data_IF_801794389515
#
_entry.id   IF_801794389515
#
_cell.length_a   1.000
_cell.length_b   1.000
_cell.length_c   1.000
_cell.angle_alpha   90.00
_cell.angle_beta   90.00
_cell.angle_gamma   90.00
#
_symmetry.space_group_name_H-M   'P 1'
#
loop_
_entity.id
_entity.type
_entity.pdbx_description
1 polymer ?
#
# COMPACT_ATOMS: atom_id res chain seq x y z
N UNK A 1 -0.18 6.57 -27.62
CA UNK A 1 0.76 5.75 -27.12
C UNK A 1 0.82 5.83 -25.85
N UNK A 2 1.50 4.62 -24.97
CA UNK A 2 1.48 5.16 -23.77
C UNK A 2 2.72 5.88 -23.09
N UNK A 3 2.43 7.23 -22.34
CA UNK A 3 3.04 8.14 -21.82
C UNK A 3 3.62 7.86 -20.55
N UNK A 4 4.59 8.54 -20.01
CA UNK A 4 5.14 8.28 -18.47
C UNK A 4 6.56 7.99 -18.46
N UNK A 5 7.08 7.78 -17.00
CA UNK A 5 8.69 7.87 -16.74
C UNK A 5 8.74 6.29 -15.91
N UNK A 6 10.25 6.20 -15.73
CA UNK A 6 10.63 5.51 -15.10
C UNK A 6 11.95 5.76 -13.98
N UNK A 7 11.59 5.40 -12.83
CA UNK A 7 12.99 5.70 -12.23
C UNK A 7 13.81 4.81 -11.15
N UNK A 8 14.68 4.95 -10.92
CA UNK A 8 15.57 3.94 -9.90
C UNK A 8 15.33 4.96 -8.55
N UNK A 9 14.98 4.28 -7.57
CA UNK A 9 14.71 4.78 -6.35
C UNK A 9 16.26 4.21 -5.27
N UNK A 10 16.38 3.24 -5.41
CA UNK A 10 17.91 2.92 -4.45
C UNK A 10 18.56 1.26 -5.17
N UNK A 11 19.36 0.85 -4.79
CA UNK A 11 20.65 -0.49 -5.89
C UNK A 11 19.79 -1.66 -6.08
N UNK A 12 18.24 -1.61 -5.30
CA UNK A 12 17.47 -2.72 -5.21
C UNK A 12 16.12 -2.16 -5.48
N UNK A 13 15.97 -1.20 -5.87
CA UNK A 13 14.20 -0.77 -6.50
C UNK A 13 14.04 -0.04 -7.57
N UNK A 14 13.29 -0.20 -8.66
CA UNK A 14 13.29 1.07 -9.13
C UNK A 14 11.50 1.26 -9.95
N UNK A 15 10.84 2.22 -9.82
CA UNK A 15 9.57 2.46 -10.25
C UNK A 15 9.17 2.80 -11.83
N UNK A 16 7.86 2.26 -12.54
CA UNK A 16 7.55 3.11 -13.47
C UNK A 16 5.77 3.52 -13.02
N UNK A 17 5.81 4.01 -13.92
CA UNK A 17 4.56 5.01 -13.86
C UNK A 17 3.95 4.98 -15.43
N UNK A 18 2.74 4.95 -15.92
CA UNK A 18 2.54 4.67 -17.19
C UNK A 18 1.26 4.65 -17.49
N UNK A 19 0.58 6.00 -18.49
CA UNK A 19 -0.71 6.09 -18.30
C UNK A 19 -1.03 6.09 -19.88
N UNK A 20 -1.78 5.34 -20.66
CA UNK A 20 -2.62 5.86 -22.02
C UNK A 20 -4.17 6.21 -21.90
N UNK A 21 -4.03 7.18 -22.57
CA UNK A 21 -5.26 7.66 -23.05
C UNK A 21 -6.25 7.09 -24.42
N UNK A 22 -7.80 6.79 -24.27
CA UNK A 22 -8.89 5.81 -25.06
C UNK A 22 -9.65 6.07 -25.32
N UNK A 23 -10.12 7.69 -26.07
CA UNK A 23 -10.82 8.31 -26.51
C UNK A 23 -11.07 8.86 -25.00
N UNK A 24 -12.16 8.82 -24.34
CA UNK A 24 -12.05 9.62 -22.90
C UNK A 24 -12.06 9.16 -21.44
N UNK A 25 -11.23 7.63 -21.71
CA UNK A 25 -10.66 7.33 -20.74
C UNK A 25 -9.33 6.78 -20.73
N UNK A 26 -8.42 7.36 -19.52
CA UNK A 26 -7.89 7.32 -18.85
C UNK A 26 -7.03 6.04 -18.40
N UNK A 27 -6.33 5.41 -18.62
CA UNK A 27 -5.42 4.42 -18.19
C UNK A 27 -4.41 4.63 -17.40
N UNK A 28 -4.30 4.26 -16.51
CA UNK A 28 -2.74 4.19 -15.55
C UNK A 28 -2.38 3.42 -14.51
N UNK A 29 -1.25 2.97 -14.45
CA UNK A 29 -0.68 1.97 -13.60
C UNK A 29 0.84 2.91 -13.02
N UNK A 30 1.52 2.38 -11.61
CA UNK A 30 2.34 2.62 -11.05
C UNK A 30 2.89 1.24 -10.41
N UNK A 31 3.79 0.69 -11.12
CA UNK A 31 4.63 -0.46 -10.74
C UNK A 31 6.23 -0.96 -9.99
N UNK A 32 6.34 -1.23 -9.18
CA UNK A 32 7.56 -1.30 -8.47
C UNK A 32 8.54 -2.51 -8.97
N UNK A 33 9.74 -2.72 -9.17
CA UNK A 33 10.41 -3.44 -9.34
C UNK A 33 12.11 -3.73 -9.08
N UNK A 34 13.11 -4.80 -9.49
CA UNK A 34 13.91 -4.52 -9.33
C UNK A 34 15.03 -3.60 -9.94
N UNK A 35 14.50 -3.03 -10.71
CA UNK A 35 15.42 -2.22 -12.01
C UNK A 35 14.42 -1.49 -12.81
N UNK A 36 15.01 -0.56 -13.40
CA UNK A 36 13.77 0.09 -14.62
C UNK A 36 13.72 -0.67 -15.73
N UNK A 37 14.33 -1.56 -16.53
CA UNK A 37 13.61 -2.71 -17.32
C UNK A 37 12.45 -3.68 -16.79
N UNK A 38 12.37 -3.94 -16.05
CA UNK A 38 11.65 -4.65 -15.20
C UNK A 38 10.40 -4.41 -14.72
N UNK A 39 10.26 -2.47 -14.16
CA UNK A 39 9.77 -1.89 -13.69
C UNK A 39 8.82 -1.56 -15.08
N UNK A 40 9.21 -0.92 -16.29
CA UNK A 40 9.14 -0.81 -17.29
C UNK A 40 7.80 -1.21 -18.06
N UNK A 41 8.79 -3.01 -18.29
CA UNK A 41 7.82 -4.01 -18.63
C UNK A 41 6.45 -4.39 -18.06
N UNK A 42 6.77 -4.78 -16.83
CA UNK A 42 5.72 -4.73 -16.16
C UNK A 42 4.66 -3.94 -16.27
N UNK A 43 4.81 -2.55 -15.58
CA UNK A 43 3.78 -1.58 -15.97
C UNK A 43 3.13 -1.49 -17.40
N UNK A 44 3.74 -1.83 -18.66
CA UNK A 44 3.13 -1.85 -19.78
C UNK A 44 2.44 -3.23 -20.32
N UNK A 45 2.20 -4.17 -19.34
CA UNK A 45 2.01 -5.39 -19.60
C UNK A 45 0.61 -5.00 -18.56
N UNK A 46 0.58 -4.77 -17.06
CA UNK A 46 -0.42 -4.56 -17.29
C UNK A 46 -1.50 -3.10 -17.34
N UNK A 47 -0.91 -2.31 -18.03
CA UNK A 47 -1.45 -1.54 -18.60
C UNK A 47 -2.45 -1.57 -19.95
N UNK A 48 -1.59 -2.40 -20.88
CA UNK A 48 -2.10 -3.22 -21.87
C UNK A 48 -3.28 -4.36 -21.59
N UNK A 49 -3.05 -4.89 -20.24
CA UNK A 49 -4.12 -5.74 -19.43
C UNK A 49 -5.26 -5.01 -19.08
N UNK A 50 -5.27 -4.08 -18.34
CA UNK A 50 -6.39 -2.84 -18.05
C UNK A 50 -7.09 -2.50 -19.31
N UNK A 51 -6.70 -2.16 -20.55
CA UNK A 51 -6.94 -1.92 -21.73
C UNK A 51 -7.82 -2.66 -22.37
N UNK A 52 -7.80 -4.25 -22.22
CA UNK A 52 -8.31 -4.94 -23.00
C UNK A 52 -9.39 -5.48 -22.27
N UNK A 53 -9.04 -5.35 -20.82
CA UNK A 53 -10.62 -5.47 -19.88
C UNK A 53 -11.72 -4.24 -19.92
N UNK A 54 -11.13 -3.54 -20.32
CA UNK A 54 -11.98 -2.17 -20.32
C UNK A 54 -12.32 -1.36 -19.22
N UNK A 55 -12.61 -0.37 -18.72
CA UNK A 55 -13.24 0.50 -17.72
C UNK A 55 -14.71 0.19 -17.20
N UNK A 56 -15.27 -0.20 -17.69
CA UNK A 56 -16.61 -1.07 -17.09
C UNK A 56 -16.62 -2.55 -15.85
N UNK A 57 -15.72 -3.10 -17.01
CA UNK A 57 -15.15 -4.47 -16.23
C UNK A 57 -14.47 -4.37 -15.08
N UNK A 58 -13.26 -2.99 -15.19
CA UNK A 58 -12.60 -2.76 -14.12
C UNK A 58 -12.98 -2.23 -13.41
N UNK A 59 -14.38 -1.52 -13.28
CA UNK A 59 -14.98 -0.16 -12.20
C UNK A 59 -15.93 -2.00 -11.60
N UNK A 60 -16.77 -2.92 -12.49
CA UNK A 60 -17.27 -3.93 -11.60
C UNK A 60 -16.52 -4.53 -10.95
N UNK A 61 -15.34 -4.91 -11.20
CA UNK A 61 -14.35 -5.81 -10.11
C UNK A 61 -14.05 -4.98 -9.40
N UNK A 62 -13.58 -3.60 -9.71
CA UNK A 62 -13.50 -2.70 -7.83
C UNK A 62 -14.76 -2.50 -6.99
N UNK A 63 -16.11 -2.30 -7.60
CA UNK A 63 -17.40 -2.68 -6.90
C UNK A 63 -17.52 -3.96 -5.99
N UNK A 64 -16.96 -4.73 -6.71
CA UNK A 64 -17.39 -6.43 -6.22
C UNK A 64 -16.30 -6.48 -4.75
N UNK A 65 -15.38 -6.14 -5.50
CA UNK A 65 -14.49 -6.23 -4.15
C UNK A 65 -14.25 -5.16 -2.75
N UNK A 66 -14.94 -3.76 -3.24
CA UNK A 66 -15.63 -3.27 -2.05
C UNK A 66 -16.71 -4.09 -1.28
N UNK A 67 -17.93 -4.36 -2.18
CA UNK A 67 -19.02 -5.00 -1.71
C UNK A 67 -18.39 -6.38 -0.64
N UNK A 68 -17.29 -7.49 -0.94
CA UNK A 68 -16.80 -8.32 -0.26
C UNK A 68 -15.96 -7.57 1.21
N UNK A 69 -15.12 -6.51 1.23
CA UNK A 69 -14.90 -5.80 2.10
C UNK A 69 -15.75 -5.42 2.95
N UNK A 70 -16.64 -4.65 2.52
CA UNK A 70 -17.83 -4.20 3.31
C UNK A 70 -19.04 -5.29 4.06
N UNK A 71 -18.80 -6.36 3.22
CA UNK A 71 -19.34 -7.52 3.92
C UNK A 71 -18.96 -7.89 4.85
N UNK A 72 -17.78 -8.00 5.13
CA UNK A 72 -16.75 -8.97 6.53
C UNK A 72 -17.31 -8.13 7.69
N UNK A 73 -17.59 -6.64 7.62
CA UNK A 73 -18.36 -6.31 8.88
C UNK A 73 -19.15 -4.83 8.79
N UNK A 74 -19.65 -4.05 9.37
CA UNK A 74 -20.60 -3.26 9.59
C UNK A 74 -20.57 -2.67 11.13
N UNK A 75 -20.84 -1.29 11.46
CA UNK A 75 -21.10 -0.69 12.48
C UNK A 75 -22.30 0.41 12.58
N UNK A 76 -23.02 0.55 13.13
CA UNK A 76 -24.51 1.34 13.50
C UNK A 76 -24.54 1.63 15.06
N UNK A 77 -24.11 3.23 14.89
CA UNK A 77 -23.89 4.08 16.43
C UNK A 77 -25.02 5.01 16.33
N UNK A 78 -25.75 5.70 17.43
CA UNK A 78 -26.04 6.67 17.83
C UNK A 78 -25.77 8.03 17.16
N UNK A 79 -24.26 8.12 17.31
CA UNK A 79 -23.45 8.96 16.94
C UNK A 79 -22.91 8.54 16.09
N UNK A 80 -23.37 9.55 14.74
CA UNK A 80 -23.16 9.52 12.99
C UNK A 80 -21.69 9.93 13.27
N UNK A 81 -20.84 10.77 14.14
CA UNK A 81 -19.46 11.32 13.34
C UNK A 81 -18.30 9.90 14.07
N UNK A 82 -19.21 9.26 15.44
CA UNK A 82 -18.14 8.35 15.94
C UNK A 82 -18.26 7.13 14.65
N UNK A 83 -19.40 6.80 14.22
CA UNK A 83 -19.31 5.49 12.96
C UNK A 83 -18.85 5.95 11.94
N UNK A 84 -19.00 7.36 11.34
CA UNK A 84 -18.03 7.67 10.78
C UNK A 84 -16.50 7.65 10.44
N UNK A 85 -16.14 7.81 11.56
CA UNK A 85 -14.75 7.61 11.93
C UNK A 85 -14.68 6.19 11.74
N UNK A 86 -15.33 5.32 12.13
CA UNK A 86 -14.63 3.72 12.16
C UNK A 86 -15.01 3.55 10.08
N UNK A 87 -15.92 4.19 9.94
CA UNK A 87 -16.16 3.80 8.20
C UNK A 87 -15.00 4.33 7.70
N UNK A 88 -14.41 5.80 8.30
CA UNK A 88 -12.92 6.37 7.43
C UNK A 88 -12.02 5.07 7.63
N UNK A 89 -11.91 4.94 8.96
CA UNK A 89 -10.57 3.74 9.06
C UNK A 89 -10.48 2.94 8.45
N UNK A 90 -11.49 2.10 8.43
CA UNK A 90 -11.61 0.75 7.34
C UNK A 90 -11.53 1.11 6.30
N UNK A 91 -11.63 2.13 5.55
CA UNK A 91 -11.31 2.58 4.01
C UNK A 91 -10.25 2.93 4.03
N UNK A 92 -9.45 3.56 4.97
CA UNK A 92 -7.93 3.85 4.79
C UNK A 92 -7.27 2.90 4.90
N UNK A 93 -7.67 1.83 5.75
CA UNK A 93 -7.24 0.41 5.74
C UNK A 93 -6.94 -0.24 4.59
N UNK A 94 -8.10 -0.25 3.75
CA UNK A 94 -8.24 -1.11 2.80
C UNK A 94 -7.46 -0.43 1.91
N UNK A 95 -7.70 0.61 1.54
CA UNK A 95 -7.29 1.80 0.34
C UNK A 95 -5.53 1.68 0.93
N UNK A 96 -4.94 1.51 1.83
CA UNK A 96 -3.37 1.50 1.99
C UNK A 96 -2.68 0.38 1.91
N UNK A 97 -3.44 -0.92 2.68
CA UNK A 97 -2.64 -1.81 2.77
C UNK A 97 -3.08 -3.12 2.55
N UNK A 98 -3.12 -3.16 1.09
CA UNK A 98 -3.34 -4.44 0.04
C UNK A 98 -2.24 -5.59 0.59
N UNK A 99 -2.73 -6.98 0.77
CA UNK A 99 -1.77 -8.23 0.39
C UNK A 99 -0.65 -7.91 -0.98
N UNK A 100 0.34 -8.28 -0.32
CA UNK A 100 1.33 -8.37 -1.15
C UNK A 100 1.93 -6.88 -2.11
N UNK A 101 1.48 -5.64 -0.94
CA UNK A 101 2.14 -4.35 -1.06
C UNK A 101 2.81 -3.83 0.34
N UNK A 102 3.31 -2.57 0.63
CA UNK A 102 4.00 -2.45 1.63
C UNK A 102 3.17 -2.01 2.82
N UNK A 103 3.25 -2.13 3.98
CA UNK A 103 2.07 -1.94 4.88
C UNK A 103 1.77 0.01 4.83
N UNK A 104 1.04 0.78 5.22
CA UNK A 104 0.65 1.96 5.36
C UNK A 104 2.03 2.64 6.41
N UNK A 105 2.24 3.54 5.63
CA UNK A 105 3.37 4.67 6.41
C UNK A 105 2.84 5.53 7.16
N UNK A 106 3.55 6.61 8.10
CA UNK A 106 2.87 7.74 8.76
C UNK A 106 1.90 8.65 8.06
N UNK A 107 2.03 9.05 7.20
CA UNK A 107 1.04 9.76 6.20
C UNK A 107 -0.19 8.97 5.47
N UNK A 108 0.32 7.21 5.09
CA UNK A 108 -0.60 6.03 4.05
C UNK A 108 0.12 6.67 2.82
N UNK A 109 -0.57 6.73 2.04
CA UNK A 109 -0.27 6.66 0.42
C UNK A 109 -0.33 8.24 -0.03
N UNK A 110 -1.29 9.00 0.77
CA UNK A 110 -1.53 10.18 0.11
C UNK A 110 -0.78 10.80 0.83
N UNK A 111 0.30 11.09 0.42
CA UNK A 111 1.68 12.56 0.84
C UNK A 111 1.58 13.47 0.13
N UNK A 112 1.13 14.72 0.73
CA UNK A 112 1.50 15.90 -0.04
C UNK A 112 2.81 16.49 0.47
N UNK A 113 3.99 16.76 -0.11
CA UNK A 113 5.19 16.59 0.73
C UNK A 113 5.78 18.58 -0.28
N UNK A 114 4.64 19.28 -1.18
CA UNK A 114 5.36 20.27 -1.62
C UNK A 114 6.77 20.16 -2.14
N UNK A 115 7.12 18.82 -3.25
CA UNK A 115 9.00 18.97 -3.65
C UNK A 115 9.48 18.81 -2.18
N UNK A 116 9.34 18.55 -1.02
CA UNK A 116 9.94 18.24 -0.04
C UNK A 116 9.97 17.00 0.75
N UNK A 117 10.72 16.78 1.94
CA UNK A 117 11.05 15.71 2.77
C UNK A 117 9.56 15.42 3.16
N UNK A 118 8.79 14.68 3.45
CA UNK A 118 7.20 14.63 4.79
C UNK A 118 7.91 14.86 5.84
N UNK A 119 6.56 15.20 6.23
CA UNK A 119 7.21 14.80 8.29
C UNK A 119 7.51 13.68 8.54
N UNK A 120 8.59 13.59 9.19
CA UNK A 120 9.49 12.47 9.90
C UNK A 120 9.59 11.50 8.43
N UNK A 121 9.34 11.85 7.37
CA UNK A 121 9.89 11.54 6.53
C UNK A 121 9.20 10.52 5.56
N UNK A 122 7.94 10.27 6.44
CA UNK A 122 6.56 9.23 5.68
C UNK A 122 6.97 8.23 6.24
N UNK A 123 7.97 7.68 7.43
CA UNK A 123 8.55 6.49 7.47
C UNK A 123 7.19 5.20 8.13
N UNK A 124 8.10 4.38 8.82
CA UNK A 124 7.29 3.14 9.91
C UNK A 124 7.69 3.81 10.99
N UNK A 125 7.02 4.74 11.94
CA UNK A 125 7.54 5.02 13.34
C UNK A 125 6.93 3.91 13.82
N UNK A 126 8.15 3.12 14.87
CA UNK A 126 7.69 1.80 15.53
C UNK A 126 8.00 1.82 17.08
N UNK A 127 7.10 3.16 17.57
CA UNK A 127 6.98 3.48 18.90
C UNK A 127 5.85 3.81 19.47
N UNK A 128 4.85 3.45 18.26
CA UNK A 128 3.84 3.48 18.38
C UNK A 128 2.79 3.82 17.14
N UNK A 129 3.30 4.61 16.22
CA UNK A 129 2.32 5.13 15.47
C UNK A 129 1.58 3.87 14.24
N UNK A 130 2.82 3.29 13.57
CA UNK A 130 2.56 2.62 12.86
C UNK A 130 1.89 0.97 13.91
N UNK A 131 1.88 0.53 14.71
CA UNK A 131 1.31 0.06 15.19
C UNK A 131 0.00 0.08 15.85
N UNK A 132 -0.85 1.70 15.76
CA UNK A 132 -1.60 2.50 16.00
C UNK A 132 -2.66 2.46 14.83
N UNK A 133 -1.98 2.63 13.79
CA UNK A 133 -2.46 2.53 12.11
C UNK A 133 -3.05 1.17 12.39
N UNK A 134 -2.57 0.02 13.07
CA UNK A 134 -3.21 -1.44 12.76
C UNK A 134 -3.91 -1.84 13.90
N UNK A 135 -4.16 -0.72 14.71
CA UNK A 135 -4.37 -1.56 15.61
C UNK A 135 -6.32 -2.15 16.09
N UNK A 136 -6.70 -1.39 15.18
CA UNK A 136 -8.54 -1.99 14.68
C UNK A 136 -8.34 -3.65 13.46
N UNK A 137 -7.54 -3.52 13.20
CA UNK A 137 -8.11 -4.68 11.95
C UNK A 137 -8.68 -6.52 12.29
N UNK A 138 -8.18 -6.31 13.86
CA UNK A 138 -8.87 -7.96 14.09
C UNK A 138 -10.30 -7.65 14.71
N UNK A 139 -10.36 -6.82 15.39
CA UNK A 139 -11.71 -5.75 15.86
C UNK A 139 -12.89 -5.61 14.54
N UNK A 140 -11.95 -5.25 13.58
CA UNK A 140 -12.80 -4.78 11.94
C UNK A 140 -13.24 -6.29 11.15
N UNK A 141 -12.44 -7.21 12.03
CA UNK A 141 -12.48 -8.33 10.98
C UNK A 141 -11.97 -8.07 9.12
N UNK A 142 -10.99 -7.54 9.50
CA UNK A 142 -10.09 -6.67 8.15
C UNK A 142 -8.84 -7.67 8.56
N UNK A 143 -8.80 -9.44 8.58
CA UNK A 143 -7.20 -9.66 9.15
C UNK A 143 -5.81 -9.60 7.90
N UNK A 144 -6.64 -9.85 6.44
CA UNK A 144 -6.10 -9.45 5.18
C UNK A 144 -5.37 -8.52 5.27
N UNK A 145 -5.86 -7.22 5.61
CA UNK A 145 -5.71 -6.11 5.51
C UNK A 145 -4.01 -5.60 7.24
N UNK A 146 -4.44 -6.50 7.87
CA UNK A 146 -3.43 -6.28 9.33
C UNK A 146 -2.19 -7.17 8.77
N UNK A 147 -2.24 -8.36 7.91
CA UNK A 147 -1.54 -9.21 7.78
C UNK A 147 0.09 -8.60 7.22
N UNK A 148 -0.71 -7.55 5.86
CA UNK A 148 0.38 -6.76 5.17
C UNK A 148 1.70 -6.63 5.87
N UNK A 149 1.06 -5.30 7.73
CA UNK A 149 2.18 -4.97 8.50
C UNK A 149 2.70 -6.18 8.86
N UNK A 150 2.34 -7.08 9.49
CA UNK A 150 3.01 -8.77 10.19
C UNK A 150 4.21 -9.18 9.09
N UNK A 151 3.63 -9.14 7.69
CA UNK A 151 4.47 -9.52 6.53
C UNK A 151 5.65 -8.80 6.08
N UNK A 152 5.20 -7.48 6.19
CA UNK A 152 6.37 -6.61 6.51
C UNK A 152 7.45 -7.02 7.31
N UNK A 153 6.97 -7.04 9.07
CA UNK A 153 8.17 -6.92 9.71
C UNK A 153 9.08 -8.47 9.74
N UNK A 154 8.33 -9.68 9.52
CA UNK A 154 8.95 -11.04 8.97
C UNK A 154 10.03 -10.68 7.87
N UNK A 155 9.69 -9.93 6.88
CA UNK A 155 10.60 -9.94 5.83
C UNK A 155 12.01 -8.89 6.74
N UNK A 156 11.51 -8.27 7.44
CA UNK A 156 12.75 -7.64 7.77
C UNK A 156 13.92 -8.34 9.08
N UNK A 157 13.29 -9.79 9.61
CA UNK A 157 13.90 -10.28 10.26
C UNK A 157 15.66 -10.36 10.22
N UNK A 158 15.90 -10.71 8.67
CA UNK A 158 17.49 -10.60 8.40
C UNK A 158 18.30 -9.02 9.09
N UNK A 159 17.69 -8.43 8.78
CA UNK A 159 18.14 -7.23 8.64
C UNK A 159 18.13 -6.52 10.78
N UNK A 160 16.92 -7.22 10.93
CA UNK A 160 16.81 -7.54 12.42
C UNK A 160 18.19 -7.86 13.42
N UNK A 161 18.17 -9.35 12.79
CA UNK A 161 19.00 -10.34 13.28
C UNK A 161 20.72 -9.59 13.25
N UNK A 162 20.54 -8.98 11.94
CA UNK A 162 22.35 -8.42 11.59
C UNK A 162 22.65 -7.62 12.86
N UNK A 163 21.27 -5.96 12.68
CA UNK A 163 21.77 -5.42 13.71
C UNK A 163 21.66 -5.90 15.45
N UNK A 164 21.17 -7.08 15.39
CA UNK A 164 20.94 -7.58 16.79
C UNK A 164 22.58 -7.95 17.08
N UNK A 165 23.19 -8.37 16.54
CA UNK A 165 24.55 -9.17 16.50
C UNK A 165 25.28 -8.11 16.44
N UNK A 166 25.44 -6.85 15.84
CA UNK A 166 26.29 -6.07 15.49
C UNK A 166 26.30 -4.94 16.44
N UNK A 167 25.27 -4.77 17.17
CA UNK A 167 25.35 -3.60 18.04
C UNK A 167 24.89 -4.19 19.75
N UNK A 168 24.43 -5.16 19.92
CA UNK A 168 23.93 -5.86 20.85
C UNK A 168 25.11 -6.99 21.42
N UNK A 169 25.62 -8.03 20.54
CA UNK A 169 26.40 -9.16 20.40
C UNK A 169 25.83 -10.05 20.70
N UNK A 170 24.58 -9.90 20.16
CA UNK A 170 23.33 -11.49 20.47
C UNK A 170 23.01 -11.99 19.04
N UNK A 171 22.09 -12.93 19.16
CA UNK A 171 21.63 -13.97 18.76
C UNK A 171 20.67 -13.89 18.06
N UNK A 172 19.72 -12.78 18.86
CA UNK A 172 18.41 -12.43 18.67
C UNK A 172 18.16 -11.58 17.33
N UNK A 173 17.03 -10.63 17.71
CA UNK A 173 16.25 -9.75 16.46
C UNK A 173 15.86 -8.75 17.41
N UNK A 174 16.09 -7.47 16.90
CA UNK A 174 16.00 -6.25 17.06
C UNK A 174 16.01 -5.29 15.93
N UNK A 175 14.33 -4.86 16.09
CA UNK A 175 14.18 -4.47 14.80
C UNK A 175 14.30 -2.96 15.34
#
# INVERSE_FOLDING_TARGET
GMIGFSQKVDDRTAYSLLCKKCGTTLYYTAVQAENVEKASRLAKLELCAAEDMGADKLLQQHKRWWQQYWGKSSLQLPDETLEQLWYRANYFLAAGSEPGNAPMPLQGVWCADDDQLPPWKGDYHNDLNTQFTYCHYLTANHPEQGKVFLDYLWSLRPQAAKFARAFYGTAGECL
#
